data_IF_523440636219
#
_entry.id   IF_523440636219
#
_cell.length_a   1.000
_cell.length_b   1.000
_cell.length_c   1.000
_cell.angle_alpha   90.00
_cell.angle_beta   90.00
_cell.angle_gamma   90.00
#
_symmetry.space_group_name_H-M   'P 1'
#
loop_
_entity.id
_entity.type
_entity.pdbx_description
1 polymer ?
#
# COMPACT_ATOMS: atom_id res chain seq x y z
N UNK A 1 4.83 -9.05 14.84
CA UNK A 1 4.37 -7.85 14.61
C UNK A 1 2.78 -7.98 14.73
N UNK A 2 2.22 -7.29 15.10
CA UNK A 2 0.95 -6.69 15.51
C UNK A 2 0.16 -6.39 14.44
N UNK A 3 -1.39 -6.66 14.45
CA UNK A 3 -1.80 -6.06 12.83
C UNK A 3 -1.55 -4.62 12.86
N UNK A 4 -1.88 -3.55 13.92
CA UNK A 4 -1.65 -2.50 14.63
C UNK A 4 -0.22 -2.07 13.67
N UNK A 5 0.86 -2.26 13.75
CA UNK A 5 2.50 -2.61 13.54
C UNK A 5 2.42 -2.44 12.20
N UNK A 6 1.93 -3.79 11.05
CA UNK A 6 1.41 -3.70 9.92
C UNK A 6 1.12 -2.39 9.47
N UNK A 7 -0.08 -1.83 10.07
CA UNK A 7 -0.96 -0.75 9.61
C UNK A 7 -0.29 0.34 9.14
N UNK A 8 0.05 0.78 10.02
CA UNK A 8 1.52 1.89 10.66
C UNK A 8 2.38 1.82 9.19
N UNK A 9 3.02 0.81 9.26
CA UNK A 9 4.35 0.44 7.98
C UNK A 9 3.57 0.74 7.03
N UNK A 10 1.74 0.18 6.47
CA UNK A 10 1.35 0.46 5.20
C UNK A 10 1.16 1.61 4.93
N UNK A 11 0.70 2.42 5.83
CA UNK A 11 0.39 3.72 6.26
C UNK A 11 1.62 4.80 5.47
N UNK A 12 3.17 4.45 5.87
CA UNK A 12 3.91 5.36 6.01
C UNK A 12 4.66 4.58 4.70
N UNK A 13 4.55 3.40 4.20
CA UNK A 13 4.73 3.12 2.85
C UNK A 13 3.82 4.02 2.25
N UNK A 14 2.57 3.94 2.23
CA UNK A 14 1.72 4.97 1.20
C UNK A 14 2.30 6.65 0.88
N UNK A 15 2.29 7.13 2.49
CA UNK A 15 2.48 7.96 2.05
C UNK A 15 4.38 8.84 1.50
N UNK A 16 4.91 7.88 1.56
CA UNK A 16 6.55 8.26 0.71
C UNK A 16 6.38 7.53 -0.33
N UNK A 17 5.43 6.56 -1.38
CA UNK A 17 5.05 6.07 -2.29
C UNK A 17 4.17 6.88 -3.39
N UNK A 18 3.63 7.80 -2.78
CA UNK A 18 2.01 8.42 -3.42
C UNK A 18 2.60 9.61 -4.38
N UNK A 19 1.75 9.22 -5.78
CA UNK A 19 1.72 10.71 -6.08
C UNK A 19 1.44 11.74 -6.08
N UNK A 20 1.37 13.16 -6.11
CA UNK A 20 0.68 14.31 -5.79
C UNK A 20 -1.01 14.02 -5.81
N UNK A 21 -1.75 12.99 -6.10
CA UNK A 21 -3.07 12.66 -6.12
C UNK A 21 -3.12 12.07 -4.89
N UNK A 22 -2.50 11.40 -4.35
CA UNK A 22 -2.55 10.34 -3.03
C UNK A 22 -2.37 8.80 -3.38
N UNK A 23 -2.16 8.60 -4.52
CA UNK A 23 -1.89 7.25 -5.19
C UNK A 23 -0.86 6.74 -5.08
N UNK A 24 -0.31 5.79 -4.42
CA UNK A 24 1.07 5.18 -3.93
C UNK A 24 0.85 3.67 -5.02
N UNK A 25 1.86 3.57 -5.69
CA UNK A 25 2.02 2.38 -6.57
C UNK A 25 2.56 1.43 -5.98
N UNK A 26 2.04 0.26 -6.12
CA UNK A 26 2.02 -1.09 -5.14
C UNK A 26 3.63 -1.63 -5.51
N UNK A 27 4.23 -1.49 -6.85
CA UNK A 27 5.61 -2.12 -6.99
C UNK A 27 6.02 -1.35 -6.28
N UNK A 28 6.39 -0.07 -6.29
CA UNK A 28 7.53 0.91 -5.18
C UNK A 28 6.99 0.79 -3.54
N UNK A 29 5.74 0.30 -3.18
CA UNK A 29 5.37 0.21 -1.79
C UNK A 29 6.14 -1.16 -1.31
N UNK A 30 6.20 -1.93 -2.39
CA UNK A 30 6.36 -3.44 -2.04
C UNK A 30 8.43 -3.71 -1.55
N UNK A 31 8.38 -2.60 -2.50
CA UNK A 31 10.15 -2.28 -1.99
C UNK A 31 10.48 -1.90 -0.85
N UNK A 32 9.93 -0.91 -0.13
CA UNK A 32 9.25 -0.49 0.78
C UNK A 32 9.49 -0.84 2.03
N UNK A 33 8.39 -1.94 1.93
CA UNK A 33 7.60 -2.73 2.80
C UNK A 33 8.92 -3.61 3.11
N UNK A 34 9.36 -4.50 2.10
CA UNK A 34 10.09 -5.42 2.19
C UNK A 34 11.73 -4.86 3.04
N UNK A 35 12.25 -3.80 2.71
CA UNK A 35 12.89 -3.13 3.70
C UNK A 35 13.08 -2.99 5.20
N UNK A 36 11.51 -2.66 5.41
CA UNK A 36 10.97 -2.54 6.70
C UNK A 36 11.15 -4.21 7.36
N UNK A 37 11.30 -5.22 6.71
CA UNK A 37 11.62 -6.51 7.16
C UNK A 37 10.54 -7.33 7.23
N UNK A 38 8.89 -6.71 6.50
CA UNK A 38 7.64 -7.56 6.42
C UNK A 38 8.11 -8.15 5.15
N UNK A 39 7.39 -9.20 5.75
CA UNK A 39 7.69 -10.56 4.94
C UNK A 39 5.83 -10.99 4.47
N UNK A 40 5.69 -10.77 2.94
CA UNK A 40 4.53 -11.31 2.54
C UNK A 40 4.73 -12.27 1.23
N UNK A 41 3.33 -12.35 0.90
CA UNK A 41 3.60 -13.47 -0.25
C UNK A 41 3.08 -12.52 -1.52
N UNK A 42 1.78 -12.02 -1.25
CA UNK A 42 1.74 -11.09 -2.58
C UNK A 42 0.67 -10.08 -2.18
N UNK A 43 1.33 -8.80 -2.14
CA UNK A 43 1.07 -7.87 -1.12
C UNK A 43 -0.38 -7.59 -1.62
N UNK A 44 -0.76 -7.84 -2.93
CA UNK A 44 -2.30 -7.61 -2.89
C UNK A 44 -2.90 -7.97 -1.70
N UNK A 45 -3.21 -9.11 -1.29
CA UNK A 45 -3.35 -10.33 -0.26
C UNK A 45 -3.16 -9.66 0.97
N UNK A 46 -1.88 -9.47 1.08
CA UNK A 46 -1.88 -8.10 2.30
C UNK A 46 -2.85 -7.03 2.21
N UNK A 47 -2.73 -6.30 1.73
CA UNK A 47 -3.48 -5.11 1.29
C UNK A 47 -5.10 -5.46 1.89
N UNK A 48 -5.78 -6.83 1.26
CA UNK A 48 -6.87 -7.36 1.71
C UNK A 48 -7.26 -7.38 2.71
N UNK A 49 -6.59 -7.83 3.81
CA UNK A 49 -6.47 -7.82 5.52
C UNK A 49 -6.23 -6.33 5.91
N UNK A 50 -6.22 -5.00 5.08
CA UNK A 50 -6.33 -3.86 6.00
C UNK A 50 -7.30 -2.94 4.61
N UNK A 51 -8.25 -3.02 4.41
CA UNK A 51 -9.36 -2.74 3.27
C UNK A 51 -10.18 -1.37 4.12
N UNK A 52 -10.17 -1.58 5.71
CA UNK A 52 -10.37 -0.43 6.18
C UNK A 52 -9.60 0.49 6.95
N UNK A 53 -8.37 0.94 5.80
CA UNK A 53 -7.64 1.76 6.07
C UNK A 53 -6.63 1.79 4.87
N UNK A 54 -6.92 1.42 3.87
CA UNK A 54 -6.52 0.77 2.87
C UNK A 54 -7.26 0.98 1.57
N UNK A 55 -7.46 1.50 0.64
CA UNK A 55 -7.74 1.59 -0.72
C UNK A 55 -7.09 1.37 -1.58
N UNK A 56 -7.50 0.19 -2.81
CA UNK A 56 -6.79 -0.01 -4.15
C UNK A 56 -7.63 0.33 -5.38
N UNK A 57 -6.64 0.41 -6.14
CA UNK A 57 -7.09 0.70 -7.92
C UNK A 57 -6.26 0.07 -8.43
N UNK A 58 -7.05 -0.69 -9.57
CA UNK A 58 -5.94 -0.60 -10.67
C UNK A 58 -6.17 0.28 -11.62
N UNK A 59 -5.21 0.78 -12.73
CA UNK A 59 -5.41 1.15 -13.74
C UNK A 59 -5.09 0.06 -14.78
N UNK A 60 -5.65 -0.27 -15.63
CA UNK A 60 -5.91 -0.94 -16.52
C UNK A 60 -5.83 -0.68 -17.87
N UNK A 61 -5.70 1.46 -18.11
CA UNK A 61 -5.10 2.02 -19.33
C UNK A 61 -4.24 1.57 -19.89
N UNK A 62 -2.79 1.36 -19.04
CA UNK A 62 -1.52 1.04 -18.64
C UNK A 62 -0.77 -0.85 -19.19
N UNK A 63 0.00 -0.72 -19.69
CA UNK A 63 0.33 -1.97 -19.89
C UNK A 63 2.05 -2.15 -19.47
N UNK A 64 1.83 -3.33 -18.67
CA UNK A 64 0.98 -4.05 -18.00
C UNK A 64 -0.30 -3.01 -16.59
N UNK A 65 -0.97 -3.85 -16.31
CA UNK A 65 -1.81 -3.29 -15.14
C UNK A 65 -1.17 -2.90 -14.72
N UNK A 66 -1.57 -1.32 -13.46
CA UNK A 66 -0.81 -1.05 -12.30
C UNK A 66 -1.70 -1.10 -11.22
N UNK A 67 -1.21 -1.09 -10.49
CA UNK A 67 -1.99 -1.27 -9.24
C UNK A 67 -1.30 0.27 -8.33
N UNK A 68 -2.42 0.75 -7.53
CA UNK A 68 -2.54 1.90 -6.16
C UNK A 68 -2.78 0.88 -5.20
N UNK A 69 -2.13 2.02 -4.21
CA UNK A 69 -3.23 2.18 -2.97
C UNK A 69 -3.28 3.28 -2.31
N UNK A 70 -4.16 3.42 -1.80
CA UNK A 70 -4.36 5.15 -0.84
C UNK A 70 -5.00 4.76 0.67
N UNK A 71 -4.29 5.71 1.61
CA UNK A 71 -5.04 5.85 3.10
C UNK A 71 -6.36 6.38 3.04
N UNK A 72 -7.41 5.63 3.67
CA UNK A 72 -8.42 5.93 3.68
C UNK A 72 -8.69 6.63 4.79
N UNK A 73 -8.28 6.12 5.83
CA UNK A 73 -7.79 6.75 7.28
C UNK A 73 -7.53 8.43 6.82
N UNK A 74 -8.61 9.54 7.14
CA UNK A 74 -7.93 10.74 7.69
C UNK A 74 -7.26 10.59 8.61
N UNK A 75 -6.13 11.42 8.61
CA UNK A 75 -5.04 11.60 9.15
C UNK A 75 -5.97 12.29 10.53
N UNK A 76 -5.88 12.42 12.09
CA UNK A 76 -6.91 13.30 12.66
C UNK A 76 -5.87 15.01 12.83
#
# INVERSE_FOLDING_TARGET
MEKSEIGDILIEAINKCANDEGWANLAKMGVFIRKKGIKYGRLSRLLAEYTDIVEIKVDDSIQPPVAYARSITSSP
#
